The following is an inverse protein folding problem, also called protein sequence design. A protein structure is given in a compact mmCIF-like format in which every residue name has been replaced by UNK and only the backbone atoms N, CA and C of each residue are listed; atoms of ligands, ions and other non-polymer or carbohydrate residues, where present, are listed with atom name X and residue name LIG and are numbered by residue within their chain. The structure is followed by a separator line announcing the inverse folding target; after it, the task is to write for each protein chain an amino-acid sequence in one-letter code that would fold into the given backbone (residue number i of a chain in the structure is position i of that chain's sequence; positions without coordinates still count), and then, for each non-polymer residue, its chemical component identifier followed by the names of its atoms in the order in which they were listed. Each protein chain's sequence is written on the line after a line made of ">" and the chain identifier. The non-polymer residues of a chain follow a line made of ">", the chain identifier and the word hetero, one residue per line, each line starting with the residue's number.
data_IF_637597179945
#
_entry.id   IF_637597179945
#
_cell.length_a   1.000
_cell.length_b   1.000
_cell.length_c   1.000
_cell.angle_alpha   90.00
_cell.angle_beta   90.00
_cell.angle_gamma   90.00
#
_symmetry.space_group_name_H-M   'P 1'
#
loop_
_entity.id
_entity.type
_entity.pdbx_description
1 polymer ?
#
# COMPACT_ATOMS: atom_id res chain seq x y z
N UNK A 1 24.35 20.98 -64.36
CA UNK A 1 24.78 22.03 -63.69
C UNK A 1 24.62 21.52 -62.10
N UNK A 2 25.53 21.28 -61.79
CA UNK A 2 26.93 21.94 -60.90
C UNK A 2 26.31 21.49 -59.32
N UNK A 3 26.34 20.49 -58.49
CA UNK A 3 27.40 20.38 -57.64
C UNK A 3 27.66 21.60 -56.24
N UNK A 4 27.43 20.41 -55.28
CA UNK A 4 28.20 21.19 -54.03
C UNK A 4 27.75 21.76 -53.08
N UNK A 5 27.54 21.39 -51.87
CA UNK A 5 28.68 21.66 -50.51
C UNK A 5 27.93 20.61 -49.43
N UNK A 6 28.55 19.46 -48.75
CA UNK A 6 27.95 18.77 -47.45
C UNK A 6 28.61 19.96 -46.50
N UNK A 7 27.80 19.37 -45.08
CA UNK A 7 28.05 19.23 -43.66
C UNK A 7 28.07 18.55 -42.90
N UNK A 8 28.41 17.25 -42.71
CA UNK A 8 28.39 16.20 -41.73
C UNK A 8 28.07 17.43 -40.45
N UNK A 9 27.63 17.22 -39.39
CA UNK A 9 27.43 17.63 -37.81
C UNK A 9 26.64 17.33 -36.52
N UNK A 10 27.22 16.23 -36.19
CA UNK A 10 26.85 15.61 -34.69
C UNK A 10 25.75 15.12 -34.66
N UNK A 11 26.08 13.45 -34.19
CA UNK A 11 25.04 12.59 -33.44
C UNK A 11 25.45 12.96 -32.32
N UNK A 12 23.62 13.09 -31.97
CA UNK A 12 23.36 12.46 -30.31
C UNK A 12 22.29 11.46 -30.19
N UNK A 13 23.16 10.26 -29.74
CA UNK A 13 21.90 9.51 -29.43
C UNK A 13 21.58 9.78 -27.93
N UNK A 14 19.89 9.32 -28.56
CA UNK A 14 19.35 9.60 -27.15
C UNK A 14 18.29 8.12 -27.36
N UNK A 15 18.37 6.89 -26.75
CA UNK A 15 17.98 5.70 -26.84
C UNK A 15 16.72 6.31 -25.77
N UNK A 16 15.70 6.53 -25.16
CA UNK A 16 15.22 5.81 -23.91
C UNK A 16 13.41 5.38 -24.03
N UNK A 17 13.29 3.88 -24.77
CA UNK A 17 12.13 3.10 -24.68
C UNK A 17 10.90 3.91 -23.70
N UNK A 18 9.33 3.69 -24.73
CA UNK A 18 8.38 3.06 -24.02
C UNK A 18 8.62 2.81 -22.61
N UNK A 19 8.24 4.04 -21.49
CA UNK A 19 8.10 3.37 -20.12
C UNK A 19 7.10 3.65 -19.53
N UNK A 20 6.51 2.63 -19.14
CA UNK A 20 5.25 2.27 -18.13
C UNK A 20 4.11 3.88 -17.95
N UNK A 21 3.42 3.73 -18.66
CA UNK A 21 1.84 4.03 -18.34
C UNK A 21 1.46 3.03 -17.87
N UNK A 22 1.83 2.92 -15.99
CA UNK A 22 1.26 2.05 -15.35
C UNK A 22 1.37 2.45 -13.72
N UNK A 23 0.45 2.57 -13.17
CA UNK A 23 0.21 2.80 -11.68
C UNK A 23 1.59 3.60 -11.08
N UNK A 24 1.49 4.28 -11.22
CA UNK A 24 1.80 5.72 -10.29
C UNK A 24 0.25 5.71 -9.40
N UNK A 25 -1.05 5.46 -9.44
CA UNK A 25 -1.74 5.85 -8.05
C UNK A 25 -1.12 5.96 -6.87
N UNK A 26 -0.91 7.43 -6.41
CA UNK A 26 -0.51 7.68 -5.40
C UNK A 26 -1.90 6.88 -4.27
N UNK A 27 -1.00 6.65 -3.19
CA UNK A 27 -1.44 6.08 -2.02
C UNK A 27 -3.12 6.94 -1.80
N UNK A 28 -3.91 5.98 -1.67
CA UNK A 28 -5.52 7.42 -1.76
C UNK A 28 -5.32 7.90 -1.01
N UNK A 29 -5.60 9.88 -1.39
CA UNK A 29 -5.67 10.93 -0.49
C UNK A 29 -7.35 10.59 0.75
N UNK A 30 -7.37 9.46 1.54
CA UNK A 30 -8.55 9.80 2.55
C UNK A 30 -8.51 11.23 2.80
N UNK A 31 -9.04 11.94 2.54
CA UNK A 31 -9.43 13.21 3.04
C UNK A 31 -10.56 13.33 4.47
N UNK A 32 -10.87 12.05 5.19
CA UNK A 32 -11.87 12.26 6.33
C UNK A 32 -11.08 11.04 7.10
N UNK A 33 -9.27 11.32 7.51
CA UNK A 33 -9.07 10.26 7.99
C UNK A 33 -8.85 10.06 9.45
N UNK A 34 -9.79 9.64 10.43
CA UNK A 34 -9.53 9.47 11.43
C UNK A 34 -8.04 8.08 11.64
N UNK A 35 -6.81 9.23 12.10
CA UNK A 35 -5.95 8.57 12.19
C UNK A 35 -5.79 7.80 14.00
N UNK A 36 -5.44 6.00 13.96
CA UNK A 36 -5.67 5.40 15.23
C UNK A 36 -4.37 5.11 15.03
N UNK A 37 -3.34 5.19 16.04
CA UNK A 37 -2.54 4.23 16.67
C UNK A 37 -2.72 3.32 16.78
N UNK A 38 -2.11 2.64 16.31
CA UNK A 38 -2.49 0.89 17.23
C UNK A 38 -1.06 0.41 17.36
N UNK A 39 -1.15 0.35 18.94
CA UNK A 39 0.47 -0.43 19.13
C UNK A 39 0.21 -1.98 19.24
N UNK A 40 -0.11 -2.85 18.05
CA UNK A 40 0.49 -4.10 17.76
C UNK A 40 1.56 -4.48 18.72
N UNK A 41 1.77 -4.73 19.71
CA UNK A 41 2.88 -5.26 20.66
C UNK A 41 2.88 -6.75 20.78
N UNK A 42 3.16 -7.53 19.51
CA UNK A 42 3.46 -8.65 18.97
C UNK A 42 4.05 -8.65 17.69
N UNK A 43 5.92 -9.27 18.11
CA UNK A 43 6.65 -9.25 17.27
C UNK A 43 7.57 -7.57 17.07
N UNK A 44 7.34 -6.77 18.03
CA UNK A 44 7.73 -5.50 17.42
C UNK A 44 7.56 -4.62 16.19
N UNK A 45 6.08 -5.14 15.60
CA UNK A 45 6.04 -4.38 14.22
C UNK A 45 4.81 -3.59 14.97
N UNK A 46 4.65 -1.94 14.68
CA UNK A 46 4.17 -1.19 15.55
C UNK A 46 2.93 -0.76 14.29
N UNK A 47 2.12 -0.63 14.28
CA UNK A 47 1.21 0.02 13.30
C UNK A 47 -0.01 1.39 13.97
N UNK A 48 0.07 2.03 12.64
CA UNK A 48 -1.46 3.33 12.84
C UNK A 48 -1.95 3.01 11.66
N UNK A 49 -3.25 2.70 12.15
CA UNK A 49 -4.14 2.57 11.39
C UNK A 49 -5.22 3.91 10.49
N UNK A 50 -5.37 4.09 9.35
CA UNK A 50 -6.08 5.34 9.23
C UNK A 50 -7.66 4.82 8.66
N UNK A 51 -9.03 5.26 9.24
CA UNK A 51 -9.87 4.54 8.93
C UNK A 51 -10.83 5.98 8.36
N UNK A 52 -11.53 5.38 7.11
CA UNK A 52 -12.51 5.99 6.47
C UNK A 52 -13.87 5.28 6.69
N UNK A 53 -14.77 6.00 7.66
CA UNK A 53 -16.15 5.32 8.21
C UNK A 53 -17.01 5.57 7.13
N UNK A 54 -16.55 6.71 6.32
CA UNK A 54 -17.65 6.98 5.21
C UNK A 54 -17.80 5.50 4.02
N UNK A 55 -16.35 4.92 3.77
CA UNK A 55 -16.22 3.81 2.59
C UNK A 55 -16.50 2.49 3.64
N UNK A 56 -16.22 2.54 4.75
CA UNK A 56 -15.97 1.06 5.37
C UNK A 56 -15.22 0.81 5.34
N UNK A 57 -13.93 1.32 5.43
CA UNK A 57 -12.76 0.81 5.05
C UNK A 57 -11.35 1.05 6.05
N UNK A 58 -10.42 0.64 6.39
CA UNK A 58 -8.90 1.06 7.62
C UNK A 58 -8.15 0.47 6.56
N UNK A 59 -6.71 1.01 6.70
CA UNK A 59 -5.34 0.74 5.80
C UNK A 59 -5.04 0.52 7.16
N UNK A 60 -3.97 -0.86 7.43
CA UNK A 60 -3.19 -0.58 8.38
C UNK A 60 -1.92 -1.02 8.15
N UNK A 61 -0.73 -0.14 8.21
CA UNK A 61 0.39 -0.35 7.70
C UNK A 61 1.40 -0.95 8.55
N UNK A 62 2.40 -1.42 8.11
CA UNK A 62 3.31 -2.19 8.81
C UNK A 62 4.41 -1.35 9.15
N UNK A 63 4.93 -0.91 10.34
CA UNK A 63 5.99 0.43 10.78
C UNK A 63 6.62 -0.71 11.31
N UNK A 64 7.89 -1.11 10.29
CA UNK A 64 8.92 -1.96 10.60
C UNK A 64 9.39 -2.74 9.11
N UNK A 65 10.06 -3.77 9.94
CA UNK A 65 10.71 -4.51 8.92
C UNK A 65 9.28 -5.41 7.74
N UNK A 66 9.63 -5.23 6.03
CA UNK A 66 8.47 -6.01 5.53
C UNK A 66 8.58 -7.09 5.83
N UNK A 67 7.15 -7.44 5.68
CA UNK A 67 6.84 -9.22 6.04
C UNK A 67 6.94 -10.19 4.26
N UNK A 68 7.28 -11.10 4.29
CA UNK A 68 7.37 -11.73 2.84
C UNK A 68 6.17 -13.00 2.91
N UNK A 69 6.01 -12.79 1.98
CA UNK A 69 5.00 -14.05 1.26
C UNK A 69 5.43 -15.68 2.12
N UNK A 70 5.08 -16.45 2.76
CA UNK A 70 5.56 -17.38 3.76
C UNK A 70 6.28 -17.39 5.23
N UNK A 71 6.17 -16.13 5.58
CA UNK A 71 6.72 -16.00 7.19
C UNK A 71 6.05 -16.11 7.87
N UNK A 72 5.91 -16.67 8.85
CA UNK A 72 5.60 -17.35 10.17
C UNK A 72 5.10 -15.86 11.27
N UNK A 73 5.78 -14.94 10.82
CA UNK A 73 5.66 -13.76 11.19
C UNK A 73 4.27 -13.07 10.53
N UNK A 74 4.66 -13.01 9.46
CA UNK A 74 3.13 -12.67 9.03
C UNK A 74 1.60 -13.31 9.43
N UNK A 75 1.63 -14.56 9.33
CA UNK A 75 0.17 -15.21 10.01
C UNK A 75 -0.23 -14.35 11.46
N UNK A 76 0.95 -14.50 12.55
CA UNK A 76 0.73 -13.64 13.73
C UNK A 76 0.45 -12.31 13.37
N UNK A 77 1.24 -11.49 12.92
CA UNK A 77 0.93 -9.75 12.93
C UNK A 77 -0.50 -9.94 11.87
N UNK A 78 -1.18 -10.66 10.62
CA UNK A 78 -2.27 -10.47 10.30
C UNK A 78 -3.53 -11.10 11.39
N UNK A 79 -2.98 -11.82 12.13
CA UNK A 79 -3.78 -12.01 13.73
C UNK A 79 -4.03 -11.40 14.54
N UNK A 80 -2.83 -10.82 15.03
CA UNK A 80 -3.45 -9.57 15.72
C UNK A 80 -3.64 -8.30 15.59
N UNK A 81 -3.54 -8.05 14.03
CA UNK A 81 -4.57 -7.28 13.56
C UNK A 81 -5.86 -7.03 13.68
N UNK A 82 -6.31 -8.16 13.22
CA UNK A 82 -7.54 -8.69 13.16
C UNK A 82 -8.25 -8.89 14.42
N UNK A 83 -7.40 -9.50 15.66
CA UNK A 83 -8.14 -9.29 17.01
C UNK A 83 -8.20 -7.64 17.45
N UNK A 84 -7.29 -7.13 17.19
CA UNK A 84 -7.49 -6.07 18.13
C UNK A 84 -8.51 -5.14 17.50
N UNK A 85 -8.88 -5.06 16.09
CA UNK A 85 -9.63 -4.51 15.53
C UNK A 85 -10.93 -5.03 15.84
N UNK A 86 -11.06 -6.28 15.80
CA UNK A 86 -12.43 -6.87 15.64
C UNK A 86 -12.82 -6.18 18.01
N UNK A 87 -11.99 -6.12 18.44
CA UNK A 87 -11.81 -5.68 20.26
C UNK A 87 -12.50 -4.64 20.20
N UNK A 88 -11.58 -3.62 19.68
CA UNK A 88 -11.40 -2.40 19.25
C UNK A 88 -13.40 -1.50 18.94
N UNK A 89 -13.53 -2.13 17.57
CA UNK A 89 -14.52 -2.21 17.01
C UNK A 89 -15.50 -2.56 16.91
N UNK A 90 -16.11 -3.32 17.68
CA UNK A 90 -16.98 -4.53 18.07
C UNK A 90 -18.84 -4.16 17.24
N UNK A 91 -19.04 -3.36 16.97
CA UNK A 91 -19.93 -2.64 16.28
C UNK A 91 -19.37 -2.67 14.57
N UNK A 92 -18.97 -2.60 14.22
CA UNK A 92 -18.00 -2.73 12.93
C UNK A 92 -17.68 -4.18 12.54
N UNK A 93 -18.92 -4.58 11.30
CA UNK A 93 -18.86 -6.09 11.24
C UNK A 93 -18.21 -6.19 10.56
N UNK A 94 -16.77 -6.66 10.81
CA UNK A 94 -15.54 -6.54 10.27
C UNK A 94 -16.12 -7.74 9.07
N UNK A 95 -15.54 -7.57 7.44
CA UNK A 95 -15.81 -8.19 6.22
C UNK A 95 -14.73 -9.16 5.83
N UNK A 96 -14.19 -8.43 5.29
CA UNK A 96 -12.25 -8.63 4.74
C UNK A 96 -11.21 -8.00 5.30
N UNK A 97 -10.00 -8.94 6.07
CA UNK A 97 -9.09 -8.51 5.68
C UNK A 97 -8.22 -8.91 4.73
N UNK A 98 -7.69 -8.29 3.85
CA UNK A 98 -6.33 -8.18 2.42
C UNK A 98 -5.27 -7.86 3.09
N UNK A 99 -4.16 -8.43 2.88
CA UNK A 99 -2.84 -8.17 2.45
C UNK A 99 -2.60 -7.08 1.68
N UNK A 100 -1.83 -5.91 1.82
CA UNK A 100 -1.46 -4.87 0.38
C UNK A 100 0.07 -5.81 0.43
N UNK A 101 0.52 -6.53 -0.78
CA UNK A 101 1.58 -6.95 -1.62
C UNK A 101 2.34 -6.39 -2.57
N UNK A 102 3.35 -5.54 -2.24
CA UNK A 102 4.28 -5.30 -3.48
C UNK A 102 5.65 -5.90 -3.58
N UNK A 103 5.87 -6.65 -4.72
CA UNK A 103 7.26 -7.46 -5.16
C UNK A 103 7.50 -8.47 -4.23
N UNK A 104 6.03 -8.78 -3.65
CA UNK A 104 6.40 -10.28 -2.82
C UNK A 104 6.68 -9.81 -1.01
N UNK A 105 6.18 -8.11 -0.72
CA UNK A 105 6.36 -8.23 0.08
C UNK A 105 5.39 -7.41 1.10
N UNK A 106 4.89 -7.40 1.79
CA UNK A 106 3.65 -7.19 2.23
C UNK A 106 3.95 -5.68 3.43
N UNK A 107 2.84 -4.62 3.15
CA UNK A 107 3.30 -3.41 3.17
C UNK A 107 2.18 -3.59 4.72
N UNK A 108 1.25 -3.75 4.57
CA UNK A 108 -0.01 -3.81 5.86
C UNK A 108 -1.06 -4.75 5.31
N UNK A 109 -2.56 -4.29 5.97
CA UNK A 109 -3.57 -4.75 5.53
C UNK A 109 -5.09 -3.74 5.30
N UNK A 110 -5.70 -4.30 4.77
CA UNK A 110 -6.54 -3.31 4.94
C UNK A 110 -8.10 -4.02 5.40
N UNK A 111 -8.63 -3.31 6.02
CA UNK A 111 -9.86 -4.08 6.78
C UNK A 111 -11.18 -3.47 5.72
N UNK A 112 -12.18 -4.11 5.61
CA UNK A 112 -13.52 -3.87 5.73
C UNK A 112 -14.82 -4.16 6.12
N UNK A 113 -15.23 -3.28 6.56
CA UNK A 113 -16.32 -3.18 7.19
C UNK A 113 -17.97 -2.73 7.24
N UNK A 114 -19.13 -2.88 7.74
CA UNK A 114 -20.03 -2.43 7.22
C UNK A 114 -19.95 -1.10 7.46
N UNK A 115 -20.36 -0.35 7.02
CA UNK A 115 -21.00 0.94 7.59
C UNK A 115 -22.31 1.08 7.96
N UNK A 116 -22.91 0.96 9.00
CA UNK A 116 -24.13 0.91 9.32
C UNK A 116 -24.94 2.11 8.53
N UNK A 117 -26.48 1.92 7.72
CA UNK A 117 -26.91 2.83 7.07
C UNK A 117 -27.22 4.08 7.62
#
# INVERSE_FOLDING_TARGET
>A
MNTMFSAIGAVLLLLVTTGLAGCNEPAPSYQSTQSLAVEINDAGLLARGLMDDKKGVAWIPINGPRLKEGDKKREEWEKSVWLYWTQKFPNKQINIMSPVVEKGEIYGVTITYQVPR
#
